data_IF_446385578362
#
_entry.id   IF_446385578362
#
_cell.length_a   1.000
_cell.length_b   1.000
_cell.length_c   1.000
_cell.angle_alpha   90.00
_cell.angle_beta   90.00
_cell.angle_gamma   90.00
#
_symmetry.space_group_name_H-M   'P 1'
#
loop_
_entity.id
_entity.type
_entity.pdbx_description
1 polymer ?
#
# COMPACT_ATOMS: atom_id res chain seq x y z
N UNK A 1 11.10 6.84 -38.67
CA UNK A 1 11.03 7.99 -37.06
C UNK A 1 9.57 7.60 -37.24
N UNK A 2 9.12 6.71 -36.02
CA UNK A 2 7.84 6.91 -35.58
C UNK A 2 7.45 7.82 -34.61
N UNK A 3 6.82 9.30 -35.45
CA UNK A 3 6.11 10.16 -34.41
C UNK A 3 5.59 9.76 -33.08
N UNK A 4 5.94 10.28 -31.81
CA UNK A 4 5.67 9.87 -30.59
C UNK A 4 3.83 10.79 -30.91
N UNK A 5 2.69 10.19 -30.95
CA UNK A 5 1.39 11.06 -30.82
C UNK A 5 1.57 11.18 -29.75
N UNK A 6 1.84 12.47 -29.36
CA UNK A 6 1.06 12.87 -28.23
C UNK A 6 -0.47 12.50 -28.02
N UNK A 7 -0.86 11.41 -27.51
CA UNK A 7 -2.47 11.12 -26.89
C UNK A 7 -2.53 12.23 -26.08
N UNK A 8 -3.80 12.78 -26.09
CA UNK A 8 -4.61 13.81 -25.65
C UNK A 8 -5.44 13.05 -24.58
N UNK A 9 -5.11 13.27 -23.39
CA UNK A 9 -5.75 13.24 -22.43
C UNK A 9 -7.09 13.79 -22.10
N UNK A 10 -7.83 13.17 -22.12
CA UNK A 10 -9.33 13.54 -21.68
C UNK A 10 -9.81 13.45 -20.51
N UNK A 11 -10.68 14.55 -20.17
CA UNK A 11 -11.65 15.24 -18.72
C UNK A 11 -11.99 13.41 -18.06
N UNK A 12 -12.40 12.77 -18.92
CA UNK A 12 -12.98 10.91 -18.63
C UNK A 12 -12.00 9.87 -18.21
N UNK A 13 -11.09 10.46 -18.99
CA UNK A 13 -9.59 9.47 -18.51
C UNK A 13 -8.57 9.68 -17.19
N UNK A 14 -9.02 11.35 -16.56
CA UNK A 14 -8.45 11.91 -15.21
C UNK A 14 -9.53 11.62 -14.56
N UNK A 15 -11.17 11.48 -14.44
CA UNK A 15 -11.70 11.01 -13.77
C UNK A 15 -11.77 9.84 -13.71
N UNK A 16 -11.35 8.83 -14.46
CA UNK A 16 -11.34 7.79 -14.28
C UNK A 16 -10.17 7.24 -13.26
N UNK A 17 -9.00 7.84 -13.90
CA UNK A 17 -8.16 7.53 -12.87
C UNK A 17 -8.08 7.78 -11.53
N UNK A 18 -8.81 8.66 -11.20
CA UNK A 18 -9.02 9.81 -9.84
C UNK A 18 -9.95 8.73 -9.18
N UNK A 19 -11.00 8.17 -9.81
CA UNK A 19 -12.01 6.79 -9.23
C UNK A 19 -11.30 6.28 -8.42
N UNK A 20 -9.90 5.24 -9.61
CA UNK A 20 -9.13 4.24 -9.11
C UNK A 20 -8.04 4.16 -8.34
N UNK A 21 -7.60 5.69 -7.98
CA UNK A 21 -6.85 6.15 -6.79
C UNK A 21 -8.02 6.24 -5.87
N UNK A 22 -8.87 6.54 -5.65
CA UNK A 22 -9.54 7.00 -4.25
C UNK A 22 -10.18 5.41 -4.18
N UNK A 23 -10.55 4.11 -4.90
CA UNK A 23 -10.75 3.15 -4.37
C UNK A 23 -9.49 2.74 -3.69
N UNK A 24 -8.07 2.72 -4.08
CA UNK A 24 -7.17 2.61 -3.90
C UNK A 24 -6.42 2.92 -2.49
N UNK A 25 -7.04 4.22 -2.03
CA UNK A 25 -6.82 4.87 -1.04
C UNK A 25 -7.83 4.13 0.17
N UNK A 26 -8.89 3.73 -0.50
CA UNK A 26 -10.09 2.77 0.79
C UNK A 26 -9.64 1.42 1.05
N UNK A 27 -8.54 0.88 0.49
CA UNK A 27 -7.75 -0.35 0.55
C UNK A 27 -6.24 -0.07 1.55
N UNK A 28 -6.26 1.24 1.90
CA UNK A 28 -5.25 1.77 2.92
C UNK A 28 -3.54 1.55 1.89
N UNK A 29 -3.71 1.86 0.63
CA UNK A 29 -2.53 1.72 -0.21
C UNK A 29 -1.59 2.81 0.11
N UNK A 30 -0.31 3.06 -0.16
CA UNK A 30 0.60 4.11 -0.15
C UNK A 30 0.70 4.50 -1.36
N UNK A 31 1.39 5.86 -1.27
CA UNK A 31 1.71 6.09 -3.20
C UNK A 31 2.30 5.09 -3.96
N UNK A 32 2.88 4.65 -3.39
CA UNK A 32 3.64 3.85 -4.54
C UNK A 32 2.95 2.22 -4.70
N UNK A 33 2.03 1.54 -4.10
CA UNK A 33 1.13 0.70 -4.06
C UNK A 33 -0.09 1.01 -4.90
N UNK A 34 -0.21 2.19 -5.14
CA UNK A 34 -1.42 2.68 -6.38
C UNK A 34 -0.62 2.81 -7.43
N UNK A 35 0.04 3.51 -7.39
CA UNK A 35 1.46 3.51 -8.64
C UNK A 35 1.40 2.17 -9.39
N UNK A 36 2.07 1.06 -8.78
CA UNK A 36 2.22 -0.41 -9.05
C UNK A 36 0.59 -0.27 -9.27
N UNK A 37 -0.20 -0.66 -8.50
CA UNK A 37 -1.53 -1.24 -8.81
C UNK A 37 -2.33 -1.04 -9.92
N UNK A 38 -2.28 0.20 -10.22
CA UNK A 38 -2.53 1.00 -11.94
C UNK A 38 -1.97 0.88 -12.75
N UNK A 39 -0.60 0.57 -12.90
CA UNK A 39 0.31 0.32 -13.81
C UNK A 39 -0.31 -1.35 -14.47
N UNK A 40 0.21 -2.19 -13.08
CA UNK A 40 -0.47 -3.62 -13.66
C UNK A 40 -1.63 -4.04 -13.95
N UNK A 41 -2.48 -3.31 -13.11
CA UNK A 41 -4.07 -3.67 -13.35
C UNK A 41 -4.79 -3.44 -14.53
N UNK A 42 -4.61 -1.53 -14.45
CA UNK A 42 -5.50 -0.85 -15.60
C UNK A 42 -4.65 -0.17 -16.56
N UNK A 43 -3.15 -0.86 -16.74
CA UNK A 43 -2.22 -0.49 -17.07
C UNK A 43 -1.82 1.24 -18.05
N UNK A 44 -2.21 1.73 -16.74
CA UNK A 44 -2.07 3.23 -16.89
C UNK A 44 -0.70 3.64 -16.38
N UNK A 45 -0.26 4.52 -17.23
CA UNK A 45 2.21 4.85 -17.20
C UNK A 45 1.80 5.60 -15.88
N UNK A 46 2.98 5.06 -15.27
CA UNK A 46 3.01 5.23 -14.11
C UNK A 46 3.20 7.17 -13.91
N UNK A 47 3.62 7.81 -14.98
CA UNK A 47 3.70 9.25 -14.72
C UNK A 47 1.95 9.80 -14.79
N UNK A 48 1.32 9.34 -15.32
CA UNK A 48 -0.02 10.12 -15.43
C UNK A 48 -0.91 10.46 -14.11
N UNK A 49 -0.58 8.52 -13.66
CA UNK A 49 -1.31 8.58 -12.22
C UNK A 49 -0.30 9.20 -11.13
N UNK A 50 0.99 9.37 -10.93
CA UNK A 50 1.51 10.24 -10.46
C UNK A 50 1.14 11.84 -10.54
N UNK A 51 1.04 12.50 -11.44
CA UNK A 51 0.39 13.97 -11.56
C UNK A 51 -0.95 13.69 -11.10
N UNK A 52 -1.94 12.72 -11.31
CA UNK A 52 -3.46 13.07 -10.91
C UNK A 52 -3.32 13.12 -9.59
N UNK A 53 -2.35 11.76 -8.71
CA UNK A 53 -2.73 11.75 -7.23
C UNK A 53 -2.05 13.25 -7.10
N UNK A 54 -0.69 13.94 -7.45
CA UNK A 54 0.25 15.36 -6.33
C UNK A 54 -1.38 16.11 -6.54
N UNK A 55 -2.12 16.37 -8.22
CA UNK A 55 -3.09 17.30 -7.94
C UNK A 55 -4.06 17.19 -7.05
N UNK A 56 -4.64 15.86 -6.56
CA UNK A 56 -5.57 15.06 -5.36
C UNK A 56 -4.90 15.89 -4.38
N UNK A 57 -3.60 15.36 -3.72
CA UNK A 57 -3.14 15.99 -2.63
C UNK A 57 -2.77 17.50 -2.44
N UNK A 58 -2.85 17.98 -3.59
CA UNK A 58 -2.51 19.57 -3.46
C UNK A 58 -4.44 20.41 -3.31
N UNK A 59 -4.80 19.67 -4.10
CA UNK A 59 -6.73 20.22 -3.76
C UNK A 59 -7.23 19.78 -2.62
N UNK A 60 -6.91 18.47 -2.19
CA UNK A 60 -7.33 17.83 -0.71
C UNK A 60 -6.23 17.79 1.13
N UNK A 61 -5.84 18.55 0.55
CA UNK A 61 -4.41 18.60 1.23
C UNK A 61 -4.75 17.97 2.82
N UNK A 62 -6.02 18.40 3.40
CA UNK A 62 -5.90 18.25 4.90
C UNK A 62 -6.16 16.79 5.12
N UNK A 63 -6.92 16.18 3.83
CA UNK A 63 -7.16 14.22 4.25
C UNK A 63 -6.11 13.95 3.68
N UNK A 64 -5.08 14.35 2.54
CA UNK A 64 -3.92 13.64 2.89
C UNK A 64 -2.99 13.47 4.00
N UNK A 65 -3.05 14.87 4.66
CA UNK A 65 -2.52 14.51 6.17
C UNK A 65 -3.09 13.22 6.65
N UNK A 66 -4.27 13.82 7.40
CA UNK A 66 -5.33 12.80 7.61
C UNK A 66 -4.89 11.34 7.45
N UNK A 67 -4.81 10.71 6.16
CA UNK A 67 -4.51 9.96 5.48
C UNK A 67 -3.07 9.12 5.89
N UNK A 68 -2.01 10.04 5.55
CA UNK A 68 -0.54 9.72 5.79
C UNK A 68 -0.69 9.17 8.03
N UNK A 69 -1.06 9.66 8.53
CA UNK A 69 -1.67 8.93 9.50
C UNK A 69 -1.91 8.15 9.96
N UNK A 70 -3.07 7.90 9.21
CA UNK A 70 -4.06 6.68 9.15
C UNK A 70 -2.99 5.31 8.58
N UNK A 71 -2.01 5.39 7.39
CA UNK A 71 -1.43 4.62 6.92
C UNK A 71 -0.18 4.48 7.96
N UNK A 72 0.32 5.62 8.60
CA UNK A 72 1.23 5.27 9.50
C UNK A 72 0.91 4.39 10.62
N UNK A 73 -0.21 4.41 11.16
CA UNK A 73 -0.51 3.76 12.46
C UNK A 73 -1.63 1.95 12.02
N UNK A 74 -2.14 1.76 10.23
CA UNK A 74 -1.92 0.54 9.88
C UNK A 74 -0.23 -0.04 10.11
N UNK A 75 0.09 0.75 9.60
CA UNK A 75 1.90 -0.16 9.50
C UNK A 75 2.13 -0.28 11.00
N UNK A 76 2.20 0.28 11.74
CA UNK A 76 2.53 0.11 13.17
C UNK A 76 1.40 -1.23 13.83
N UNK A 77 0.40 -1.42 13.64
CA UNK A 77 -0.76 -2.26 13.79
C UNK A 77 0.25 -3.72 12.92
N UNK A 78 0.07 -4.03 11.91
CA UNK A 78 1.25 -4.56 11.03
C UNK A 78 1.93 -5.03 11.71
N UNK A 79 3.31 -4.33 12.41
CA UNK A 79 4.12 -4.64 12.70
C UNK A 79 4.09 -5.55 14.13
N UNK A 80 3.15 -4.86 14.57
CA UNK A 80 2.77 -5.51 16.28
C UNK A 80 2.42 -6.57 16.39
N UNK A 81 1.30 -7.08 15.05
CA UNK A 81 0.58 -8.06 15.07
C UNK A 81 1.66 -9.50 14.53
N UNK A 82 2.73 -9.22 13.60
CA UNK A 82 4.04 -9.57 13.66
C UNK A 82 4.60 -10.59 14.38
N UNK A 83 4.79 -9.36 15.54
CA UNK A 83 5.64 -9.28 16.50
C UNK A 83 4.92 -10.47 17.90
N UNK A 84 3.42 -10.58 17.71
CA UNK A 84 2.83 -10.68 18.41
C UNK A 84 3.23 -12.28 18.12
N UNK A 85 2.56 -12.88 17.05
CA UNK A 85 2.70 -14.03 16.18
C UNK A 85 4.37 -14.82 16.08
N UNK A 86 5.32 -14.16 16.13
CA UNK A 86 6.61 -14.36 16.67
C UNK A 86 6.82 -14.53 18.64
N UNK A 87 6.23 -14.00 19.24
CA UNK A 87 6.14 -14.62 20.46
C UNK A 87 5.05 -15.51 20.71
N UNK A 88 4.58 -15.77 19.99
CA UNK A 88 4.02 -16.91 20.01
C UNK A 88 4.43 -18.26 19.61
N UNK A 89 5.38 -17.98 18.50
CA UNK A 89 6.04 -19.10 18.24
C UNK A 89 7.44 -19.56 19.56
N UNK A 90 7.34 -18.55 19.51
CA UNK A 90 8.69 -18.83 20.56
C UNK A 90 8.40 -19.29 22.32
N UNK A 91 6.88 -19.36 22.43
CA UNK A 91 6.32 -19.86 24.17
C UNK A 91 6.23 -21.45 23.09
N UNK A 92 5.80 -21.37 22.27
CA UNK A 92 5.32 -23.23 21.84
C UNK A 92 6.36 -23.90 22.14
N UNK A 93 8.03 -23.14 21.34
CA UNK A 93 9.52 -23.88 21.26
C UNK A 93 9.59 -23.96 22.43
N UNK A 94 9.63 -23.37 23.33
CA UNK A 94 10.05 -23.05 25.18
C UNK A 94 9.55 -24.37 25.73
N UNK A 95 8.23 -24.51 25.08
CA UNK A 95 7.53 -25.93 25.66
C UNK A 95 7.89 -26.73 25.13
N UNK A 96 8.59 -27.31 24.68
CA UNK A 96 9.36 -29.00 24.48
C UNK A 96 9.96 -29.58 26.08
N UNK A 97 9.43 -29.67 27.03
CA UNK A 97 9.69 -30.37 28.18
C UNK A 97 11.03 -31.15 27.31
N UNK A 98 12.49 -30.67 28.09
CA UNK A 98 13.59 -31.51 27.68
C UNK A 98 13.31 -32.71 29.01
N UNK A 99 12.87 -33.27 28.92
CA UNK A 99 12.79 -35.00 29.31
C UNK A 99 14.50 -35.44 29.28
N UNK A 100 14.93 -34.64 30.23
CA UNK A 100 15.96 -35.28 30.91
C UNK A 100 16.18 -36.83 31.57
N UNK A 101 16.18 -37.80 30.65
CA UNK A 101 16.76 -39.09 30.73
C UNK A 101 17.57 -39.55 31.79
N UNK A 102 17.80 -39.08 33.23
CA UNK A 102 18.37 -39.57 34.12
C UNK A 102 18.62 -40.80 33.96
N UNK A 103 20.15 -41.52 33.61
CA UNK A 103 20.57 -42.91 33.69
C UNK A 103 20.79 -43.72 35.04
N UNK A 104 19.91 -44.92 35.18
CA UNK A 104 20.10 -45.54 36.63
C UNK A 104 21.29 -45.95 36.94
#
# INVERSE_FOLDING_TARGET
MSGNEIRKVSRQDIQLVQNLIERCLQLYMNQREVVDTLLYQAKIEPGFTELVWQKLEEENQDFFKAYNVRLMLKNQIVVFNKLLEKQVELMNKGCQPSVGSLPI
#
